data_IF_599725589674
#
_entry.id   IF_599725589674
#
_cell.length_a   1.000
_cell.length_b   1.000
_cell.length_c   1.000
_cell.angle_alpha   90.00
_cell.angle_beta   90.00
_cell.angle_gamma   90.00
#
_symmetry.space_group_name_H-M   'P 1'
#
loop_
_entity.id
_entity.type
_entity.pdbx_description
1 polymer ?
#
# COMPACT_ATOMS: atom_id res chain seq x y z
N UNK A 1 -2.78 -10.88 -87.80
CA UNK A 1 -2.85 -9.22 -88.31
C UNK A 1 -2.31 -8.47 -86.77
N UNK A 2 -1.46 -8.02 -86.90
CA UNK A 2 -1.14 -6.95 -86.40
C UNK A 2 -1.89 -5.53 -86.60
N UNK A 3 -2.08 -4.85 -85.54
CA UNK A 3 -2.56 -2.92 -85.66
C UNK A 3 -2.25 -2.38 -84.64
N UNK A 4 -0.91 -1.71 -84.75
CA UNK A 4 0.22 -0.91 -84.32
C UNK A 4 -1.11 0.24 -83.87
N UNK A 5 -2.00 1.14 -82.59
CA UNK A 5 -1.85 2.48 -82.80
C UNK A 5 -0.74 2.93 -81.72
N UNK A 6 0.04 3.41 -82.81
CA UNK A 6 0.90 4.64 -82.32
C UNK A 6 0.87 5.72 -81.23
N UNK A 7 1.70 6.46 -80.20
CA UNK A 7 1.19 7.42 -79.26
C UNK A 7 1.75 8.53 -79.47
N UNK A 8 1.02 9.01 -80.37
CA UNK A 8 1.50 10.71 -80.30
C UNK A 8 0.04 11.52 -80.46
N UNK A 9 -0.57 12.57 -79.36
CA UNK A 9 -0.70 13.40 -79.36
C UNK A 9 -1.11 14.66 -78.03
N UNK A 10 -0.42 15.32 -77.81
CA UNK A 10 0.08 15.86 -76.20
C UNK A 10 -0.98 16.68 -76.35
N UNK A 11 -1.42 16.27 -75.46
CA UNK A 11 -3.03 16.95 -74.35
C UNK A 11 -2.42 18.37 -73.58
N UNK A 12 -2.33 19.44 -74.28
CA UNK A 12 -2.11 20.32 -73.69
C UNK A 12 -3.27 19.95 -72.17
N UNK A 13 -2.72 20.64 -71.02
CA UNK A 13 -3.62 20.45 -69.95
C UNK A 13 -4.25 22.02 -70.00
N UNK A 14 -5.84 21.38 -70.55
CA UNK A 14 -6.61 23.03 -70.46
C UNK A 14 -6.31 23.72 -69.08
N UNK A 15 -6.25 24.72 -68.91
CA UNK A 15 -6.19 25.53 -67.69
C UNK A 15 -7.72 24.96 -67.11
N UNK A 16 -7.95 24.57 -65.87
CA UNK A 16 -9.33 24.14 -65.46
C UNK A 16 -9.73 25.79 -64.09
N UNK A 17 -10.52 26.19 -65.28
CA UNK A 17 -11.01 27.56 -64.77
C UNK A 17 -12.04 26.94 -63.65
N UNK A 18 -11.41 27.25 -62.39
CA UNK A 18 -12.51 26.91 -61.25
C UNK A 18 -13.50 28.87 -61.26
N UNK A 19 -14.55 28.52 -61.04
CA UNK A 19 -15.77 29.45 -60.66
C UNK A 19 -14.88 30.17 -59.31
N UNK A 20 -15.01 31.77 -59.37
CA UNK A 20 -14.95 32.39 -58.24
C UNK A 20 -15.74 31.65 -56.82
N UNK A 21 -16.74 31.41 -57.35
CA UNK A 21 -17.66 30.89 -56.30
C UNK A 21 -17.17 29.75 -55.89
N UNK A 22 -16.50 29.06 -56.52
CA UNK A 22 -16.11 27.58 -55.47
C UNK A 22 -14.57 27.61 -54.94
N UNK A 23 -13.90 28.96 -55.36
CA UNK A 23 -12.60 29.64 -54.65
C UNK A 23 -13.21 29.82 -53.34
N UNK A 24 -13.95 30.46 -53.16
CA UNK A 24 -14.88 31.14 -52.22
C UNK A 24 -15.12 30.49 -50.91
N UNK A 25 -15.99 29.48 -51.49
CA UNK A 25 -16.31 28.35 -50.38
C UNK A 25 -15.04 27.38 -50.02
N UNK A 26 -14.12 27.12 -50.84
CA UNK A 26 -12.37 26.51 -50.17
C UNK A 26 -12.18 27.38 -49.19
N UNK A 27 -11.63 28.93 -49.88
CA UNK A 27 -11.18 29.55 -48.44
C UNK A 27 -12.35 30.02 -47.26
N UNK A 28 -13.25 30.20 -47.33
CA UNK A 28 -14.18 29.77 -46.05
C UNK A 28 -14.33 28.74 -45.49
N UNK A 29 -13.77 27.28 -46.16
CA UNK A 29 -13.96 25.68 -45.52
C UNK A 29 -12.27 26.23 -44.47
N UNK A 30 -11.50 26.43 -45.00
CA UNK A 30 -9.94 26.89 -44.58
C UNK A 30 -10.28 27.70 -43.63
N UNK A 31 -10.90 28.66 -43.14
CA UNK A 31 -11.22 29.68 -42.58
C UNK A 31 -12.12 28.75 -41.23
N UNK A 32 -12.96 27.93 -41.68
CA UNK A 32 -13.55 27.02 -40.22
C UNK A 32 -13.22 25.92 -39.87
N UNK A 33 -11.84 25.71 -40.61
CA UNK A 33 -10.97 24.47 -40.32
C UNK A 33 -9.84 25.13 -39.68
N UNK A 34 -9.51 26.28 -39.65
CA UNK A 34 -8.35 27.22 -38.63
C UNK A 34 -9.07 27.19 -37.40
N UNK A 35 -10.36 28.06 -37.43
CA UNK A 35 -10.88 28.37 -36.17
C UNK A 35 -11.56 27.35 -35.49
N UNK A 36 -11.61 25.82 -35.94
CA UNK A 36 -11.84 24.64 -34.97
C UNK A 36 -10.52 24.11 -34.39
N UNK A 37 -9.62 24.02 -35.46
CA UNK A 37 -8.28 23.98 -34.68
C UNK A 37 -7.85 24.91 -33.64
N UNK A 38 -8.02 26.17 -33.59
CA UNK A 38 -7.69 27.17 -32.50
C UNK A 38 -8.65 26.49 -31.65
N UNK A 39 -9.92 26.64 -31.63
CA UNK A 39 -10.82 25.91 -30.33
C UNK A 39 -10.45 24.53 -29.76
N UNK A 40 -9.80 23.81 -30.51
CA UNK A 40 -9.22 22.44 -29.73
C UNK A 40 -8.10 22.72 -29.31
N UNK A 41 -7.14 23.84 -29.53
CA UNK A 41 -5.75 24.06 -29.00
C UNK A 41 -6.19 24.16 -27.74
N UNK A 42 -7.33 25.45 -27.66
CA UNK A 42 -7.91 26.22 -26.51
C UNK A 42 -8.80 25.01 -25.07
N UNK A 43 -8.95 24.17 -25.57
CA UNK A 43 -10.02 22.98 -25.46
C UNK A 43 -8.75 22.02 -24.47
N UNK A 44 -8.03 21.67 -25.30
CA UNK A 44 -6.41 21.13 -24.82
C UNK A 44 -5.83 21.58 -23.48
N UNK A 45 -5.35 22.91 -23.25
CA UNK A 45 -5.19 23.94 -23.02
C UNK A 45 -5.88 23.48 -21.40
N UNK A 46 -7.07 23.87 -21.34
CA UNK A 46 -7.96 23.62 -20.43
C UNK A 46 -8.37 22.42 -19.40
N UNK A 47 -7.64 21.56 -20.23
CA UNK A 47 -8.02 19.99 -19.73
C UNK A 47 -7.43 19.83 -18.83
N UNK A 48 -7.63 19.26 -17.48
CA UNK A 48 -7.43 18.87 -16.42
C UNK A 48 -5.87 17.43 -16.53
N UNK A 49 -4.95 18.10 -16.15
CA UNK A 49 -3.71 16.94 -16.55
C UNK A 49 -4.19 15.62 -15.60
N UNK A 50 -4.75 15.56 -15.19
CA UNK A 50 -5.44 14.34 -14.19
C UNK A 50 -6.20 13.12 -14.92
N UNK A 51 -5.94 12.99 -16.30
CA UNK A 51 -6.57 11.86 -17.13
C UNK A 51 -5.54 10.54 -16.72
N UNK A 52 -5.31 9.45 -15.97
CA UNK A 52 -4.77 8.40 -15.80
C UNK A 52 -4.51 8.05 -17.35
N UNK A 53 -3.79 8.06 -18.44
CA UNK A 53 -3.06 7.62 -19.23
C UNK A 53 -3.12 6.38 -19.99
N UNK A 54 -4.64 5.85 -20.66
CA UNK A 54 -4.32 4.47 -20.97
C UNK A 54 -3.54 4.06 -21.81
N UNK A 55 -2.16 4.08 -21.64
CA UNK A 55 -0.94 4.28 -21.89
C UNK A 55 -0.06 3.27 -21.12
N UNK A 56 -0.23 4.19 -19.49
CA UNK A 56 0.66 4.17 -18.64
C UNK A 56 0.98 2.54 -18.25
N UNK A 57 -0.24 1.29 -18.94
CA UNK A 57 0.35 -0.19 -18.84
C UNK A 57 1.43 -0.64 -19.91
N UNK A 58 1.83 0.37 -20.82
CA UNK A 58 2.51 -0.10 -21.91
C UNK A 58 4.16 0.42 -21.99
N UNK A 59 4.54 1.18 -20.56
CA UNK A 59 5.94 2.03 -20.83
C UNK A 59 6.15 2.40 -22.19
N UNK A 60 5.58 3.44 -22.72
CA UNK A 60 6.32 4.32 -23.85
C UNK A 60 6.66 5.42 -22.94
N UNK A 61 7.97 6.24 -23.11
CA UNK A 61 8.77 6.87 -22.96
C UNK A 61 7.78 8.39 -23.35
N UNK A 62 7.26 9.49 -22.20
CA UNK A 62 6.88 10.51 -22.67
C UNK A 62 6.44 11.18 -21.34
N UNK A 63 6.01 10.37 -20.17
CA UNK A 63 5.68 11.55 -18.86
C UNK A 63 6.28 10.88 -17.85
N UNK A 64 7.00 11.74 -17.65
CA UNK A 64 8.50 12.00 -16.66
C UNK A 64 7.99 12.95 -15.32
N UNK A 65 6.81 13.33 -15.47
CA UNK A 65 6.16 14.03 -13.80
C UNK A 65 6.75 13.43 -12.88
N UNK A 66 7.03 13.86 -11.61
CA UNK A 66 7.47 13.28 -10.54
C UNK A 66 6.34 11.96 -9.95
N UNK A 67 6.66 10.75 -10.53
CA UNK A 67 5.51 9.63 -10.05
C UNK A 67 4.85 9.90 -8.90
N UNK A 68 3.89 9.48 -8.56
CA UNK A 68 3.33 9.21 -7.11
C UNK A 68 4.57 8.76 -6.42
N UNK A 69 5.04 9.66 -5.46
CA UNK A 69 6.17 9.13 -4.06
C UNK A 69 5.79 7.63 -3.63
N UNK A 70 6.59 6.79 -4.03
CA UNK A 70 6.66 5.58 -3.32
C UNK A 70 5.47 5.32 -1.88
N UNK A 71 4.27 4.66 -2.08
CA UNK A 71 3.61 4.45 -0.22
C UNK A 71 4.50 4.02 0.45
N UNK A 72 4.52 4.63 1.49
CA UNK A 72 4.77 4.10 3.15
C UNK A 72 5.33 2.79 2.90
N UNK A 73 6.60 1.93 3.30
CA UNK A 73 6.81 0.85 3.39
C UNK A 73 5.96 -0.08 4.66
N UNK A 74 4.99 -0.78 4.53
CA UNK A 74 4.42 -1.57 5.86
C UNK A 74 5.44 -1.68 6.68
N UNK A 75 5.64 -1.15 8.16
CA UNK A 75 6.46 -1.62 8.59
C UNK A 75 5.79 -2.11 10.01
N UNK A 76 6.08 -2.92 11.08
CA UNK A 76 5.52 -4.07 11.78
C UNK A 76 5.36 -2.38 13.07
N UNK A 77 4.58 -2.80 13.46
CA UNK A 77 4.22 -1.70 14.46
C UNK A 77 5.24 -1.26 16.10
N UNK A 78 5.73 -2.53 16.60
CA UNK A 78 6.80 -2.26 17.22
C UNK A 78 8.29 -2.35 16.75
N UNK A 79 8.50 -2.01 15.80
CA UNK A 79 9.59 -1.29 15.19
C UNK A 79 9.10 0.09 14.62
N UNK A 80 8.19 0.81 14.86
CA UNK A 80 8.34 2.08 15.56
C UNK A 80 8.54 3.06 16.66
N UNK A 81 8.66 4.25 16.51
CA UNK A 81 9.52 4.79 17.45
C UNK A 81 8.89 6.18 17.95
N UNK A 82 8.32 6.42 19.23
CA UNK A 82 8.42 7.77 19.70
C UNK A 82 7.01 8.38 19.06
N UNK A 83 6.59 9.36 18.17
CA UNK A 83 5.68 9.91 17.98
C UNK A 83 4.66 8.83 16.79
N UNK A 84 5.39 8.47 16.07
CA UNK A 84 5.02 6.96 15.20
C UNK A 84 4.51 6.43 15.50
N UNK A 85 4.85 5.57 16.75
CA UNK A 85 4.21 4.30 17.16
C UNK A 85 3.08 4.47 18.12
N UNK A 86 2.93 6.04 18.47
CA UNK A 86 1.70 6.78 19.55
C UNK A 86 0.51 7.03 17.85
N UNK A 87 1.02 7.43 17.35
CA UNK A 87 0.10 7.57 16.24
C UNK A 87 -0.37 6.69 15.38
N UNK A 88 0.14 5.62 15.24
CA UNK A 88 -0.16 4.23 14.72
C UNK A 88 -0.64 3.28 15.69
N UNK A 89 -0.33 3.54 16.83
CA UNK A 89 -1.03 2.55 18.24
C UNK A 89 -2.73 3.19 18.27
N UNK A 90 -2.71 4.76 18.24
CA UNK A 90 -3.87 5.44 18.43
C UNK A 90 -4.54 4.87 17.09
N UNK A 91 -4.14 4.76 15.69
CA UNK A 91 -4.94 4.68 14.40
C UNK A 91 -5.54 3.11 14.52
N UNK A 92 -4.58 2.07 15.10
CA UNK A 92 -5.14 1.11 15.68
C UNK A 92 -6.06 0.92 16.66
N UNK A 93 -5.70 1.63 17.45
CA UNK A 93 -7.00 1.68 18.61
C UNK A 93 -8.60 2.15 17.97
N UNK A 94 -8.27 3.06 17.13
CA UNK A 94 -9.94 3.52 16.63
C UNK A 94 -10.45 2.34 15.45
N UNK A 95 -9.49 1.44 15.16
CA UNK A 95 -9.70 0.85 14.00
C UNK A 95 -10.58 -0.44 14.93
N UNK A 96 -9.43 -0.79 16.04
CA UNK A 96 -9.99 -2.02 16.62
C UNK A 96 -11.10 -1.68 17.11
N UNK A 97 -11.37 -0.33 17.80
CA UNK A 97 -12.66 -0.08 19.10
C UNK A 97 -14.03 -0.12 17.65
N UNK A 98 -14.09 0.51 17.07
CA UNK A 98 -15.04 1.08 15.70
C UNK A 98 -15.40 0.55 15.04
N UNK A 99 -14.64 -0.67 14.82
CA UNK A 99 -14.72 -1.54 13.28
C UNK A 99 -14.47 -3.13 14.04
N UNK A 100 -13.60 -3.43 14.23
CA UNK A 100 -12.97 -4.88 14.45
C UNK A 100 -13.92 -5.40 15.68
N UNK A 101 -14.20 -4.88 16.58
CA UNK A 101 -14.66 -5.53 17.78
C UNK A 101 -16.59 -5.68 17.15
N UNK A 102 -17.10 -4.21 16.74
CA UNK A 102 -18.42 -4.48 17.20
C UNK A 102 -18.78 -5.05 15.98
N UNK A 103 -18.04 -5.73 15.01
CA UNK A 103 -18.55 -6.54 13.69
C UNK A 103 -18.39 -7.67 14.49
N UNK A 104 -16.78 -8.27 14.64
CA UNK A 104 -16.52 -9.47 14.50
C UNK A 104 -15.82 -9.74 16.10
N UNK A 105 -15.78 -9.18 16.85
CA UNK A 105 -15.96 -9.34 18.51
C UNK A 105 -17.07 -10.42 18.91
N UNK A 106 -17.47 -11.58 19.42
CA UNK A 106 -17.50 -12.37 20.40
C UNK A 106 -17.72 -11.91 21.33
N UNK A 107 -18.59 -12.55 21.73
CA UNK A 107 -18.93 -12.32 24.01
C UNK A 107 -17.55 -12.64 24.06
N UNK A 108 -17.54 -12.17 25.34
CA UNK A 108 -15.77 -12.50 26.25
C UNK A 108 -16.46 -13.88 26.77
N UNK A 109 -15.51 -14.68 26.63
CA UNK A 109 -15.72 -15.75 27.87
C UNK A 109 -14.33 -16.35 28.64
N UNK A 110 -14.33 -17.34 28.58
CA UNK A 110 -13.13 -18.14 29.37
C UNK A 110 -12.71 -18.67 28.11
N UNK A 111 -13.00 -19.47 27.19
CA UNK A 111 -12.97 -19.29 25.95
C UNK A 111 -12.69 -18.78 24.87
N UNK A 112 -12.81 -17.15 24.35
CA UNK A 112 -12.95 -16.22 23.92
C UNK A 112 -12.11 -14.80 25.02
N UNK A 113 -11.19 -14.88 25.89
CA UNK A 113 -10.86 -13.67 26.55
C UNK A 113 -11.08 -12.19 26.06
N UNK A 114 -11.03 -11.31 25.94
CA UNK A 114 -10.60 -9.57 25.81
C UNK A 114 -10.01 -9.03 27.02
N UNK A 115 -9.26 -7.96 26.74
CA UNK A 115 -8.76 -7.26 27.57
C UNK A 115 -8.89 -5.92 26.79
N UNK A 116 -9.55 -4.76 28.15
CA UNK A 116 -9.74 -3.62 27.84
C UNK A 116 -8.61 -2.96 28.04
N UNK A 117 -7.25 -3.33 28.22
CA UNK A 117 -5.72 -2.58 28.04
C UNK A 117 -5.22 -3.73 27.35
N UNK A 118 -5.68 -3.80 26.12
CA UNK A 118 -4.49 -5.09 25.19
C UNK A 118 -3.45 -4.35 24.57
N UNK A 119 -3.65 -2.81 24.67
CA UNK A 119 -2.36 -2.10 24.29
C UNK A 119 -1.07 -2.67 24.81
N UNK A 120 -1.37 -2.76 25.87
CA UNK A 120 -0.44 -3.47 27.04
C UNK A 120 0.50 -4.84 26.98
N UNK A 121 -0.40 -5.21 25.56
CA UNK A 121 0.13 -6.74 25.77
C UNK A 121 0.95 -6.43 24.09
N UNK A 122 2.19 -6.43 24.20
CA UNK A 122 3.17 -6.34 22.78
C UNK A 122 2.47 -7.23 21.43
N UNK A 123 2.32 -8.98 21.90
CA UNK A 123 2.26 -9.67 21.11
C UNK A 123 0.68 -9.56 20.31
N UNK A 124 -0.18 -9.05 21.51
CA UNK A 124 -1.81 -8.57 20.62
C UNK A 124 -1.52 -7.57 19.86
N UNK A 125 -0.77 -6.38 19.89
CA UNK A 125 -0.44 -4.89 19.42
C UNK A 125 0.00 -5.33 17.97
N UNK A 126 0.58 -7.00 18.00
CA UNK A 126 1.89 -7.04 16.99
C UNK A 126 1.08 -7.83 15.96
N UNK A 127 -0.09 -8.42 16.45
CA UNK A 127 -1.06 -9.21 16.09
C UNK A 127 -2.45 -8.37 15.48
N UNK A 128 -2.77 -7.86 16.20
CA UNK A 128 -4.28 -6.53 15.25
C UNK A 128 -3.03 -5.44 14.74
N UNK A 129 -2.41 -5.23 14.69
CA UNK A 129 -1.48 -4.38 13.85
C UNK A 129 -1.15 -5.08 12.28
N UNK A 130 -1.05 -6.29 12.48
CA UNK A 130 -0.31 -7.19 10.93
C UNK A 130 -1.86 -7.14 10.60
N UNK A 131 -3.02 -7.87 11.11
CA UNK A 131 -3.98 -7.58 11.00
C UNK A 131 -4.78 -6.66 10.26
N UNK A 132 -4.54 -5.48 10.94
CA UNK A 132 -4.88 -4.24 10.41
C UNK A 132 -4.30 -3.97 8.89
N UNK A 133 -3.24 -3.84 8.78
CA UNK A 133 -2.38 -3.92 7.48
C UNK A 133 -2.94 -5.06 6.35
N UNK A 134 -3.40 -6.29 7.01
CA UNK A 134 -3.85 -7.22 5.85
C UNK A 134 -5.68 -6.64 5.51
N UNK A 135 -5.93 -6.01 6.47
CA UNK A 135 -7.42 -5.58 5.99
C UNK A 135 -7.42 -4.28 4.54
N UNK A 136 -6.37 -3.27 5.28
CA UNK A 136 -6.34 -2.19 4.01
C UNK A 136 -5.82 -2.72 2.55
N UNK A 137 -4.95 -3.86 2.56
CA UNK A 137 -4.19 -4.33 1.66
C UNK A 137 -5.84 -4.95 0.39
N UNK A 138 -6.17 -5.69 1.16
CA UNK A 138 -7.40 -6.73 0.51
C UNK A 138 -8.72 -5.56 0.65
N UNK A 139 -8.98 -4.52 1.34
CA UNK A 139 -10.42 -3.78 0.94
C UNK A 139 -10.09 -2.97 -0.73
N UNK A 140 -8.90 -2.55 -0.36
CA UNK A 140 -7.78 -2.07 -1.82
C UNK A 140 -8.63 -2.46 -3.26
N UNK A 141 -9.42 -1.49 -3.97
CA UNK A 141 -9.96 -2.31 -5.25
C UNK A 141 -9.22 -2.87 -6.23
N UNK A 142 -7.60 -2.49 -6.13
CA UNK A 142 -6.71 -3.22 -6.69
C UNK A 142 -6.59 -4.96 -6.43
N UNK A 143 -7.14 -5.20 -4.87
CA UNK A 143 -7.18 -6.77 -4.47
C UNK A 143 -8.37 -7.49 -5.50
N UNK A 144 -9.23 -6.76 -5.75
CA UNK A 144 -10.41 -7.54 -6.78
C UNK A 144 -11.54 -7.70 -6.10
N UNK A 145 -12.71 -8.12 -6.56
CA UNK A 145 -14.05 -8.42 -6.12
C UNK A 145 -14.01 -9.61 -4.50
N UNK A 146 -13.10 -10.34 -4.79
CA UNK A 146 -13.38 -11.37 -3.50
C UNK A 146 -11.51 -11.37 -2.52
N UNK A 147 -11.41 -10.03 -2.72
CA UNK A 147 -10.28 -9.32 -1.78
C UNK A 147 -10.88 -9.52 -0.32
N UNK A 148 -11.67 -9.06 0.01
CA UNK A 148 -12.89 -9.09 1.59
C UNK A 148 -12.84 -10.43 1.80
N UNK A 149 -13.28 -11.31 0.94
CA UNK A 149 -13.41 -13.50 1.05
C UNK A 149 -11.95 -13.55 1.54
N UNK A 150 -11.35 -13.22 0.81
CA UNK A 150 -9.69 -13.55 1.51
C UNK A 150 -9.02 -13.63 2.47
N UNK A 151 -9.49 -11.77 2.47
CA UNK A 151 -9.11 -11.75 3.93
C UNK A 151 -9.54 -12.07 5.43
N UNK A 152 -10.99 -11.95 5.24
CA UNK A 152 -11.70 -12.84 6.13
C UNK A 152 -11.11 -14.13 6.35
N UNK A 153 -10.65 -15.39 5.34
CA UNK A 153 -10.78 -16.70 5.34
C UNK A 153 -9.15 -16.51 5.84
N UNK A 154 -8.20 -15.48 5.74
CA UNK A 154 -6.59 -16.09 5.50
C UNK A 154 -6.11 -15.18 6.68
N UNK A 155 -6.88 -14.42 7.42
CA UNK A 155 -6.16 -13.37 8.19
C UNK A 155 -7.47 -13.24 9.55
N UNK A 156 -8.08 -12.55 9.08
CA UNK A 156 -9.82 -12.36 10.21
C UNK A 156 -9.62 -13.50 10.87
N UNK A 157 -9.68 -14.71 10.80
CA UNK A 157 -10.25 -16.13 11.54
C UNK A 157 -8.85 -16.60 12.29
N UNK A 158 -7.81 -16.30 11.64
CA UNK A 158 -6.77 -16.84 12.52
C UNK A 158 -6.27 -15.89 13.41
N UNK A 159 -6.46 -14.48 13.08
CA UNK A 159 -5.88 -13.85 14.19
C UNK A 159 -6.60 -14.06 15.67
N UNK A 160 -8.22 -13.93 14.91
CA UNK A 160 -8.66 -13.34 16.33
C UNK A 160 -8.68 -14.81 16.99
N UNK A 161 -8.09 -16.34 16.43
CA UNK A 161 -8.67 -16.89 16.81
C UNK A 161 -7.32 -17.17 17.96
N UNK A 162 -6.24 -16.97 17.13
CA UNK A 162 -4.54 -16.37 18.02
C UNK A 162 -5.07 -15.68 19.20
N UNK A 163 -5.42 -14.43 19.23
CA UNK A 163 -5.33 -12.97 19.99
C UNK A 163 -6.51 -13.96 21.28
N UNK A 164 -7.25 -14.20 21.16
CA UNK A 164 -8.62 -14.43 21.58
C UNK A 164 -8.68 -16.16 22.25
N UNK A 165 -7.06 -16.55 22.19
CA UNK A 165 -7.44 -18.58 22.60
C UNK A 165 -7.36 -18.70 23.83
N UNK A 166 -7.74 -19.33 23.96
CA UNK A 166 -8.27 -19.67 25.70
C UNK A 166 -6.57 -19.66 26.42
N UNK A 167 -6.11 -20.31 25.89
CA UNK A 167 -4.23 -19.89 26.51
C UNK A 167 -3.62 -19.15 25.34
N UNK A 168 -4.11 -18.07 24.76
CA UNK A 168 -3.24 -17.06 24.02
C UNK A 168 -3.04 -16.05 24.95
N UNK A 169 -2.66 -14.25 24.56
CA UNK A 169 -1.69 -13.60 25.34
C UNK A 169 -2.91 -13.14 26.05
N UNK A 170 -3.91 -13.01 26.21
CA UNK A 170 -5.04 -12.52 27.14
C UNK A 170 -5.58 -13.72 28.14
N UNK A 171 -4.97 -14.80 28.09
CA UNK A 171 -5.28 -16.17 28.92
C UNK A 171 -5.55 -15.41 30.32
N UNK A 172 -4.91 -14.78 30.44
CA UNK A 172 -4.74 -14.18 31.82
C UNK A 172 -5.39 -12.53 32.40
N UNK A 173 -6.42 -12.44 31.00
CA UNK A 173 -6.92 -11.13 31.33
C UNK A 173 -8.77 -11.72 31.01
N UNK A 174 -9.14 -10.62 31.23
CA UNK A 174 -10.91 -10.34 31.50
C UNK A 174 -11.37 -11.84 30.57
N UNK A 175 -11.85 -12.84 31.24
CA UNK A 175 -12.67 -14.05 30.72
C UNK A 175 -14.01 -13.97 31.15
N UNK A 176 -14.73 -12.64 32.13
CA UNK A 176 -16.27 -12.57 31.99
C UNK A 176 -16.23 -11.32 32.19
N UNK A 177 -17.18 -10.66 31.43
CA UNK A 177 -17.90 -9.00 31.19
C UNK A 177 -17.72 -8.30 33.12
N UNK A 178 -18.22 -8.67 33.85
CA UNK A 178 -18.68 -8.39 35.16
C UNK A 178 -17.52 -8.04 36.09
N UNK A 179 -16.29 -8.97 35.67
CA UNK A 179 -14.79 -9.05 36.43
C UNK A 179 -13.55 -8.75 35.44
N UNK A 180 -13.31 -7.37 35.03
CA UNK A 180 -12.50 -6.91 34.31
C UNK A 180 -11.09 -7.43 35.35
N UNK A 181 -10.61 -8.21 34.72
CA UNK A 181 -8.89 -8.52 35.31
C UNK A 181 -7.54 -8.66 34.33
N UNK A 182 -6.47 -7.57 34.55
CA UNK A 182 -5.75 -7.26 33.55
C UNK A 182 -4.40 -7.95 34.53
N UNK A 183 -3.44 -9.05 33.68
CA UNK A 183 -2.68 -9.34 33.74
C UNK A 183 -1.49 -9.72 32.55
N UNK A 184 -0.03 -9.21 32.79
CA UNK A 184 0.68 -9.48 31.86
C UNK A 184 1.45 -11.07 32.05
N UNK A 185 1.33 -11.92 31.37
CA UNK A 185 2.23 -13.38 31.26
C UNK A 185 3.44 -13.17 31.36
N UNK A 186 4.38 -13.42 31.48
CA UNK A 186 5.93 -13.54 31.58
C UNK A 186 6.12 -14.13 30.54
N UNK A 187 7.14 -13.97 29.31
CA UNK A 187 7.21 -14.42 28.51
C UNK A 187 8.27 -15.89 28.93
N UNK A 188 8.46 -16.90 28.06
CA UNK A 188 9.49 -17.88 28.20
C UNK A 188 11.11 -16.96 28.36
N UNK A 189 11.99 -17.36 29.33
CA UNK A 189 13.24 -17.06 29.43
C UNK A 189 13.53 -17.53 28.28
N UNK A 190 14.85 -16.33 27.83
CA UNK A 190 16.12 -16.68 26.56
C UNK A 190 16.32 -17.83 26.53
N UNK A 191 16.65 -18.32 25.45
CA UNK A 191 17.49 -19.46 24.86
C UNK A 191 18.48 -19.55 25.78
N UNK A 192 19.32 -20.55 26.38
CA UNK A 192 20.67 -20.86 27.04
C UNK A 192 21.90 -20.67 26.69
N UNK A 193 21.69 -20.01 25.21
CA UNK A 193 22.64 -19.54 24.29
C UNK A 193 22.77 -18.10 24.68
N UNK A 194 22.23 -17.66 24.69
CA UNK A 194 21.56 -16.50 24.67
C UNK A 194 22.11 -15.99 26.38
N UNK A 195 21.51 -16.49 26.87
CA UNK A 195 22.14 -16.80 28.25
C UNK A 195 23.86 -16.89 29.02
N UNK A 196 24.12 -17.34 28.27
CA UNK A 196 25.89 -17.47 27.86
C UNK A 196 26.20 -16.15 27.59
N UNK A 197 25.90 -15.66 26.24
CA UNK A 197 26.11 -14.49 26.12
C UNK A 197 26.27 -13.20 26.45
N UNK A 198 25.17 -13.19 27.73
CA UNK A 198 24.87 -12.34 28.41
C UNK A 198 26.03 -11.74 29.90
N UNK A 199 25.92 -12.92 29.93
CA UNK A 199 27.03 -13.41 31.15
C UNK A 199 28.71 -13.33 30.27
N UNK A 200 28.87 -13.48 29.26
CA UNK A 200 30.42 -13.73 29.05
C UNK A 200 30.60 -11.90 28.01
N UNK A 201 29.44 -11.42 28.39
CA UNK A 201 29.48 -10.15 27.80
C UNK A 201 29.51 -9.07 29.19
N UNK A 202 29.38 -9.34 30.89
CA UNK A 202 29.44 -8.88 31.83
C UNK A 202 30.75 -9.43 32.33
N UNK A 203 31.42 -10.69 32.12
CA UNK A 203 32.39 -10.59 31.93
C UNK A 203 33.96 -10.15 31.10
N UNK A 204 33.71 -8.59 31.50
CA UNK A 204 34.54 -8.21 30.16
C UNK A 204 36.32 -8.86 30.70
N UNK A 205 37.07 -8.19 29.85
CA UNK A 205 38.04 -9.37 29.63
C UNK A 205 39.37 -8.26 30.60
N UNK A 206 39.34 -8.60 31.56
CA UNK A 206 40.21 -9.07 33.00
C UNK A 206 41.84 -8.60 32.33
N UNK A 207 41.99 -7.67 32.46
CA UNK A 207 43.35 -6.88 32.42
C UNK A 207 44.90 -7.95 32.74
N UNK A 208 46.02 -8.06 31.72
CA UNK A 208 47.10 -8.92 32.16
C UNK A 208 47.87 -8.86 33.39
N UNK A 209 47.82 -9.45 34.37
CA UNK A 209 47.98 -9.69 35.44
C UNK A 209 49.90 -8.95 35.56
N UNK A 210 50.00 -8.04 35.95
CA UNK A 210 51.32 -7.43 35.94
C UNK A 210 52.04 -7.97 37.27
N UNK A 211 52.51 -9.15 37.06
CA UNK A 211 53.33 -9.62 38.42
C UNK A 211 54.77 -9.05 38.25
N UNK A 212 54.83 -7.95 38.79
CA UNK A 212 56.38 -7.24 39.68
C UNK A 212 56.72 -7.82 40.39
N UNK A 213 58.46 -8.09 40.01
CA UNK A 213 59.46 -8.29 40.71
C UNK A 213 59.25 -7.84 42.43
N UNK A 214 59.06 -8.87 43.28
CA UNK A 214 60.49 -8.82 44.71
C UNK A 214 60.32 -10.01 45.21
N UNK A 215 62.09 -10.30 45.36
CA UNK A 215 62.87 -10.91 46.85
C UNK A 215 62.58 -12.34 47.19
N UNK A 216 63.74 -12.81 46.80
CA UNK A 216 64.58 -13.39 47.55
C UNK A 216 66.08 -13.98 46.52
#
# INVERSE_FOLDING_TARGET
MSESVDPSAGGELEPVRVPETELEGVEASVRRLMEQSAQQARQLDSAPAGGASPFAAFGLPGFNGPGPAPAPEPRPILELEGEEYEDELDGLGDWVDDFLLPVYGAEVTTTAPWCARWQEHDGVVAWLHALWLAYQQHKNPEAGLAGMFVWHRDFLIHAMAAVRAPGGPLSACMTSPDRPTHRLLPGPPPSARTEKATTATDAGPGAPDEHDERVS
#
